data_IF_176078427472
#
_entry.id   IF_176078427472
#
_cell.length_a   1.000
_cell.length_b   1.000
_cell.length_c   1.000
_cell.angle_alpha   90.00
_cell.angle_beta   90.00
_cell.angle_gamma   90.00
#
_symmetry.space_group_name_H-M   'P 1'
#
loop_
_entity.id
_entity.type
_entity.pdbx_description
1 polymer ?
#
# COMPACT_ATOMS: atom_id res chain seq x y z
N UNK A 1 -28.27 5.11 30.75
CA UNK A 1 -27.71 3.70 30.93
C UNK A 1 -27.50 3.44 29.90
N UNK A 2 -26.08 4.11 29.72
CA UNK A 2 -25.36 3.65 28.60
C UNK A 2 -24.37 2.05 28.22
N UNK A 3 -24.85 1.09 27.15
CA UNK A 3 -24.00 0.22 26.92
C UNK A 3 -22.99 0.50 25.92
N UNK A 4 -21.59 -0.21 25.83
CA UNK A 4 -20.25 -0.06 25.13
C UNK A 4 -19.39 0.36 25.94
N UNK A 5 -18.95 -0.14 27.21
CA UNK A 5 -18.59 -1.51 27.49
C UNK A 5 -16.99 -1.62 26.56
N UNK A 6 -15.90 -1.72 26.76
CA UNK A 6 -14.58 -2.03 26.21
C UNK A 6 -14.24 -2.01 25.42
N UNK A 7 -13.16 -1.39 24.57
CA UNK A 7 -12.67 -1.78 23.08
C UNK A 7 -12.54 -3.21 22.42
N UNK A 8 -14.13 -3.55 22.04
CA UNK A 8 -13.28 -4.99 21.68
C UNK A 8 -12.02 -5.27 20.47
N UNK A 9 -11.69 -6.73 20.94
CA UNK A 9 -10.30 -6.91 19.73
C UNK A 9 -10.70 -6.79 18.97
N UNK A 10 -9.76 -6.26 17.97
CA UNK A 10 -9.95 -6.30 16.40
C UNK A 10 -9.52 -7.67 15.87
N UNK A 11 -10.13 -8.30 15.24
CA UNK A 11 -9.95 -9.44 14.78
C UNK A 11 -9.91 -9.38 12.80
N UNK A 12 -8.34 -9.92 13.16
CA UNK A 12 -7.61 -9.13 11.84
C UNK A 12 -7.93 -11.03 11.19
N UNK A 13 -8.45 -10.45 9.59
CA UNK A 13 -8.61 -11.81 8.40
C UNK A 13 -7.47 -12.05 8.18
N UNK A 14 -7.27 -12.91 7.65
CA UNK A 14 -6.56 -14.01 7.19
C UNK A 14 -6.03 -13.50 6.00
N UNK A 15 -4.19 -13.53 5.56
CA UNK A 15 -3.71 -13.10 4.94
C UNK A 15 -4.37 -14.01 3.67
N UNK A 16 -4.61 -15.23 3.14
CA UNK A 16 -5.01 -15.73 2.28
C UNK A 16 -6.65 -15.50 1.65
N UNK A 17 -7.48 -14.60 2.40
CA UNK A 17 -8.93 -13.97 2.25
C UNK A 17 -8.56 -12.62 2.20
N UNK A 18 -7.48 -11.87 2.76
CA UNK A 18 -7.23 -10.69 2.03
C UNK A 18 -6.99 -10.59 0.17
N UNK A 19 -5.85 -11.86 -0.03
CA UNK A 19 -4.79 -11.86 -1.23
C UNK A 19 -6.11 -12.78 -2.41
N UNK A 20 -7.41 -13.08 -1.85
CA UNK A 20 -8.20 -13.70 -2.85
C UNK A 20 -9.46 -12.68 -3.24
N UNK A 21 -9.75 -11.57 -2.20
CA UNK A 21 -10.71 -10.48 -2.35
C UNK A 21 -9.54 -9.36 -3.44
N UNK A 22 -8.55 -9.27 -2.99
CA UNK A 22 -8.09 -8.39 -3.86
C UNK A 22 -7.45 -9.24 -5.32
N UNK A 23 -7.37 -10.71 -5.38
CA UNK A 23 -6.96 -11.40 -6.62
C UNK A 23 -8.63 -10.51 -7.49
N UNK A 24 -9.91 -10.72 -7.08
CA UNK A 24 -10.90 -10.62 -7.19
C UNK A 24 -11.15 -9.19 -7.87
N UNK A 25 -10.88 -8.01 -6.71
CA UNK A 25 -10.48 -6.45 -7.58
C UNK A 25 -9.89 -6.59 -8.60
N UNK A 26 -8.49 -7.48 -8.74
CA UNK A 26 -7.21 -7.39 -10.23
C UNK A 26 -8.51 -7.85 -11.40
N UNK A 27 -9.09 -8.90 -11.66
CA UNK A 27 -10.03 -9.51 -12.51
C UNK A 27 -10.97 -8.42 -12.84
N UNK A 28 -11.82 -7.90 -11.62
CA UNK A 28 -12.61 -6.90 -12.10
C UNK A 28 -12.53 -5.41 -13.05
N UNK A 29 -10.84 -5.25 -12.37
CA UNK A 29 -10.49 -4.43 -12.91
C UNK A 29 -9.89 -4.33 -14.51
N UNK A 30 -9.27 -5.63 -14.32
CA UNK A 30 -8.95 -6.28 -16.04
C UNK A 30 -10.47 -6.05 -16.80
N UNK A 31 -11.49 -6.33 -16.26
CA UNK A 31 -12.34 -6.61 -17.09
C UNK A 31 -12.93 -5.36 -17.78
N UNK A 32 -13.20 -4.37 -16.31
CA UNK A 32 -13.59 -3.03 -16.51
C UNK A 32 -12.61 -2.49 -17.77
N UNK A 33 -11.73 -2.58 -17.69
CA UNK A 33 -10.38 -1.86 -18.31
C UNK A 33 -10.52 -2.23 -20.03
N UNK A 34 -10.50 -3.52 -20.11
CA UNK A 34 -10.47 -4.29 -21.43
C UNK A 34 -12.40 -3.81 -22.15
N UNK A 35 -13.19 -4.14 -21.26
CA UNK A 35 -14.75 -3.25 -21.65
C UNK A 35 -14.40 -2.02 -22.22
N UNK A 36 -13.83 -0.64 -21.56
CA UNK A 36 -13.73 0.74 -21.85
C UNK A 36 -12.58 0.90 -23.34
N UNK A 37 -11.86 -0.02 -22.80
CA UNK A 37 -11.07 -0.04 -24.09
C UNK A 37 -11.67 -0.22 -25.46
N UNK A 38 -12.80 -1.33 -25.52
CA UNK A 38 -13.44 -1.81 -26.40
C UNK A 38 -13.90 -0.69 -27.41
N UNK A 39 -14.61 0.20 -26.83
CA UNK A 39 -15.18 1.11 -27.22
C UNK A 39 -17.17 1.02 -26.90
N UNK A 40 -17.15 -0.27 -26.35
CA UNK A 40 -18.70 -0.81 -26.33
C UNK A 40 -19.29 -0.09 -25.51
N UNK A 41 -19.14 0.78 -24.37
CA UNK A 41 -19.67 1.72 -23.35
C UNK A 41 -19.68 2.88 -24.00
N UNK A 42 -18.97 3.08 -24.85
CA UNK A 42 -18.83 4.78 -25.50
C UNK A 42 -20.34 4.87 -26.38
N UNK A 43 -19.76 3.65 -27.59
CA UNK A 43 -21.34 3.62 -28.09
C UNK A 43 -22.17 3.04 -27.87
N UNK A 44 -22.43 2.51 -26.55
CA UNK A 44 -23.46 2.31 -25.59
C UNK A 44 -24.16 3.87 -25.27
N UNK A 45 -23.76 4.42 -24.49
CA UNK A 45 -23.43 5.88 -24.52
C UNK A 45 -24.42 7.04 -25.71
N UNK A 46 -23.74 6.97 -26.58
CA UNK A 46 -24.11 7.48 -27.61
C UNK A 46 -25.20 6.92 -28.20
N UNK A 47 -25.44 5.77 -28.01
CA UNK A 47 -26.63 5.43 -28.50
C UNK A 47 -27.66 5.81 -27.62
N UNK A 48 -28.05 6.08 -26.26
CA UNK A 48 -28.46 6.34 -25.54
C UNK A 48 -28.73 7.74 -25.62
N UNK A 49 -28.45 8.46 -25.56
CA UNK A 49 -28.33 10.36 -25.72
C UNK A 49 -28.73 10.34 -27.15
N UNK A 50 -28.16 9.41 -28.32
CA UNK A 50 -29.35 10.35 -29.44
C UNK A 50 -30.88 9.13 -29.30
N UNK A 51 -31.05 7.95 -29.17
CA UNK A 51 -32.41 7.75 -28.61
C UNK A 51 -32.82 8.64 -27.81
N UNK A 52 -32.76 8.95 -26.34
CA UNK A 52 -33.17 10.05 -25.85
C UNK A 52 -33.54 11.38 -26.37
N UNK A 53 -32.96 11.77 -27.75
CA UNK A 53 -33.13 13.45 -27.99
C UNK A 53 -34.38 13.61 -28.77
N UNK A 54 -34.89 14.68 -28.43
CA UNK A 54 -36.37 15.17 -29.52
C UNK A 54 -36.14 14.74 -30.56
N UNK A 55 -35.02 15.07 -31.33
CA UNK A 55 -35.05 14.64 -32.67
C UNK A 55 -35.14 13.31 -33.24
N UNK A 56 -34.60 12.39 -31.84
CA UNK A 56 -34.83 11.11 -32.89
C UNK A 56 -36.29 10.41 -32.80
N UNK A 57 -37.06 11.22 -31.35
CA UNK A 57 -38.43 11.29 -30.94
C UNK A 57 -39.62 11.60 -32.34
N UNK A 58 -39.25 12.64 -32.90
CA UNK A 58 -39.98 13.54 -33.65
C UNK A 58 -39.58 12.05 -35.39
N UNK A 59 -38.07 12.35 -35.20
CA UNK A 59 -38.10 10.98 -36.58
C UNK A 59 -39.14 10.16 -36.42
N UNK A 60 -38.44 8.97 -35.27
CA UNK A 60 -39.70 8.06 -34.68
C UNK A 60 -41.23 8.43 -35.22
N UNK A 61 -41.70 8.89 -35.01
CA UNK A 61 -42.99 9.82 -34.63
C UNK A 61 -43.65 9.94 -36.51
N UNK A 62 -42.80 10.65 -37.13
CA UNK A 62 -42.69 11.16 -38.48
C UNK A 62 -42.34 9.62 -39.23
N UNK A 63 -41.78 8.38 -38.85
CA UNK A 63 -41.99 7.17 -39.81
C UNK A 63 -42.98 6.33 -39.33
N UNK A 64 -44.03 6.65 -38.41
CA UNK A 64 -44.64 6.11 -37.36
C UNK A 64 -46.24 6.20 -38.12
N UNK A 65 -46.16 7.72 -38.56
CA UNK A 65 -47.98 8.59 -38.75
C UNK A 65 -48.03 8.00 -39.90
N UNK A 66 -48.11 7.13 -40.62
CA UNK A 66 -48.80 6.69 -41.61
C UNK A 66 -48.50 4.87 -41.81
N UNK A 67 -49.74 4.58 -41.46
CA UNK A 67 -50.33 3.34 -41.53
C UNK A 67 -50.24 2.84 -43.09
N UNK A 68 -49.87 2.05 -43.53
CA UNK A 68 -49.93 0.97 -44.75
C UNK A 68 -49.03 0.17 -44.90
N UNK A 69 -48.89 -1.16 -44.73
CA UNK A 69 -48.30 -2.37 -44.74
C UNK A 69 -46.88 -2.19 -45.56
N UNK A 70 -46.99 -1.67 -46.74
CA UNK A 70 -45.43 -1.20 -47.23
C UNK A 70 -44.53 -0.58 -46.32
N UNK A 71 -45.57 0.66 -45.66
CA UNK A 71 -44.11 0.97 -44.77
C UNK A 71 -43.71 0.98 -43.49
N UNK A 72 -44.33 -0.27 -42.97
CA UNK A 72 -43.92 -0.59 -41.62
C UNK A 72 -43.07 -1.77 -41.87
N UNK A 73 -42.64 -2.15 -43.58
CA UNK A 73 -41.46 -2.37 -43.92
C UNK A 73 -40.23 -1.57 -43.82
N UNK A 74 -40.46 -0.43 -44.27
CA UNK A 74 -39.75 1.07 -44.54
C UNK A 74 -39.52 1.50 -42.87
N UNK A 75 -40.15 1.50 -42.00
CA UNK A 75 -39.71 1.46 -40.49
C UNK A 75 -38.56 0.34 -40.17
N UNK A 76 -38.50 -0.89 -39.91
CA UNK A 76 -37.81 -2.03 -39.89
C UNK A 76 -36.61 -1.54 -41.16
N UNK A 77 -36.36 -0.92 -42.13
CA UNK A 77 -35.52 -0.32 -42.85
C UNK A 77 -34.47 0.81 -42.55
N UNK A 78 -35.16 1.42 -41.55
CA UNK A 78 -34.79 2.88 -41.19
C UNK A 78 -33.47 2.90 -40.42
N UNK A 79 -32.96 3.56 -40.48
CA UNK A 79 -31.38 4.15 -39.29
C UNK A 79 -32.03 4.26 -38.33
N UNK A 80 -33.21 4.80 -37.80
CA UNK A 80 -33.60 5.03 -36.60
C UNK A 80 -34.38 3.46 -36.17
N UNK A 81 -34.53 2.87 -36.79
CA UNK A 81 -35.38 1.38 -36.54
C UNK A 81 -33.70 0.48 -35.78
N UNK A 82 -32.59 0.90 -36.72
CA UNK A 82 -31.37 0.20 -36.55
C UNK A 82 -31.04 0.16 -35.64
N UNK A 83 -30.88 1.82 -34.87
CA UNK A 83 -30.51 2.20 -33.93
C UNK A 83 -30.89 2.11 -32.46
N UNK A 84 -32.46 1.69 -32.80
CA UNK A 84 -33.44 1.38 -31.59
C UNK A 84 -33.22 -0.25 -30.80
N UNK A 85 -32.50 -0.94 -32.00
CA UNK A 85 -32.42 -2.23 -31.85
C UNK A 85 -31.02 -2.22 -31.32
N UNK A 86 -30.27 -1.91 -32.09
CA UNK A 86 -28.83 -1.88 -31.61
C UNK A 86 -28.82 -1.33 -29.89
N UNK A 87 -29.58 -0.13 -29.70
CA UNK A 87 -29.56 -0.06 -27.98
C UNK A 87 -30.35 -0.77 -27.31
N UNK A 88 -31.32 -1.40 -27.58
CA UNK A 88 -32.42 -2.57 -27.01
C UNK A 88 -31.25 -3.71 -26.54
N UNK A 89 -30.72 -4.22 -28.17
CA UNK A 89 -29.14 -5.36 -28.12
C UNK A 89 -28.43 -4.77 -26.48
N UNK A 90 -27.83 -3.62 -26.71
CA UNK A 90 -26.53 -3.25 -25.43
C UNK A 90 -27.45 -2.89 -24.46
N UNK A 91 -28.28 -2.35 -24.37
CA UNK A 91 -29.07 -1.80 -22.96
C UNK A 91 -29.50 -3.94 -22.06
N UNK A 92 -29.33 -4.54 -22.80
CA UNK A 92 -29.73 -6.26 -22.38
C UNK A 92 -27.89 -6.86 -22.31
N UNK A 93 -27.02 -6.37 -22.61
CA UNK A 93 -26.23 -7.20 -22.82
C UNK A 93 -25.43 -7.50 -21.19
N UNK A 94 -24.73 -8.20 -20.95
CA UNK A 94 -24.65 -9.09 -19.54
C UNK A 94 -23.45 -8.45 -18.86
N UNK A 95 -21.91 -8.19 -20.03
CA UNK A 95 -20.95 -7.29 -20.24
C UNK A 95 -21.07 -5.66 -19.52
N UNK A 96 -21.88 -4.90 -20.76
CA UNK A 96 -22.14 -3.81 -20.21
C UNK A 96 -23.10 -3.08 -18.89
N UNK A 97 -24.05 -3.80 -18.40
CA UNK A 97 -24.51 -4.12 -17.18
C UNK A 97 -23.69 -4.40 -15.89
N UNK A 98 -22.85 -5.37 -16.32
CA UNK A 98 -21.56 -5.13 -15.42
C UNK A 98 -20.87 -4.72 -15.40
N UNK A 99 -20.18 -3.25 -16.58
CA UNK A 99 -19.35 -2.38 -15.91
C UNK A 99 -20.04 -1.44 -15.79
N UNK A 100 -21.15 -0.99 -15.70
CA UNK A 100 -22.02 0.06 -15.42
C UNK A 100 -22.40 -0.07 -13.65
N UNK A 101 -22.44 -1.84 -13.22
CA UNK A 101 -22.60 -2.19 -12.04
C UNK A 101 -21.40 -1.65 -11.45
N UNK A 102 -20.15 -2.52 -11.66
CA UNK A 102 -18.44 -1.85 -11.27
C UNK A 102 -18.52 -0.50 -11.13
N UNK A 103 -18.62 0.42 -12.19
CA UNK A 103 -18.67 1.64 -12.16
C UNK A 103 -19.12 2.83 -10.86
N UNK A 104 -20.51 2.24 -10.29
CA UNK A 104 -21.15 2.45 -9.83
C UNK A 104 -20.45 2.19 -8.32
N UNK A 105 -20.22 0.75 -7.98
CA UNK A 105 -19.15 0.03 -6.69
C UNK A 105 -18.47 1.08 -5.89
N UNK A 106 -18.52 2.01 -5.06
CA UNK A 106 -17.54 2.68 -4.03
C UNK A 106 -16.67 2.00 -3.90
N UNK A 107 -16.98 0.79 -3.63
CA UNK A 107 -15.11 -0.43 -3.30
C UNK A 107 -14.43 -0.60 -4.01
N UNK A 108 -15.09 -1.13 -5.45
CA UNK A 108 -14.40 -0.88 -6.71
C UNK A 108 -13.88 0.52 -6.93
N UNK A 109 -14.19 1.36 -6.75
CA UNK A 109 -13.94 2.83 -7.74
C UNK A 109 -12.80 2.95 -6.05
N UNK A 110 -12.66 2.93 -4.84
CA UNK A 110 -11.80 3.05 -4.23
C UNK A 110 -10.05 2.03 -4.39
N UNK A 111 -10.86 1.04 -4.82
CA UNK A 111 -9.48 -0.02 -5.24
C UNK A 111 -8.78 0.67 -6.71
N UNK A 112 -9.67 0.86 -7.61
CA UNK A 112 -8.75 1.66 -9.14
C UNK A 112 -8.52 2.88 -8.95
N UNK A 113 -8.75 4.00 -7.47
CA UNK A 113 -7.84 5.36 -7.29
C UNK A 113 -6.79 4.88 -6.97
N UNK A 114 -6.05 3.59 -7.05
CA UNK A 114 -4.46 3.78 -6.61
C UNK A 114 -3.56 3.55 -7.65
N UNK A 115 -2.75 3.93 -8.33
CA UNK A 115 -2.08 3.53 -9.20
C UNK A 115 -0.38 3.68 -8.67
N UNK A 116 -0.04 2.20 -8.82
CA UNK A 116 1.59 1.86 -8.88
C UNK A 116 2.33 3.10 -9.25
N UNK A 117 3.23 3.32 -7.98
CA UNK A 117 4.54 4.05 -8.56
C UNK A 117 5.84 3.42 -8.44
N UNK A 118 5.56 2.63 -6.73
CA UNK A 118 7.14 1.56 -6.56
C UNK A 118 6.22 0.10 -6.49
N UNK A 119 7.46 -0.87 -6.84
CA UNK A 119 7.20 -2.08 -6.70
C UNK A 119 8.78 -2.72 -6.16
N UNK A 120 8.78 -3.71 -5.35
CA UNK A 120 9.62 -5.19 -5.71
C UNK A 120 9.14 -6.28 -4.95
N UNK A 121 9.76 -7.20 -5.72
CA UNK A 121 8.94 -8.44 -5.52
C UNK A 121 10.13 -9.40 -5.03
N UNK A 122 11.29 -8.76 -5.15
CA UNK A 122 12.49 -9.60 -4.47
C UNK A 122 13.06 -10.44 -5.25
N UNK A 123 13.12 -10.61 -6.48
CA UNK A 123 13.67 -12.03 -7.51
C UNK A 123 15.24 -11.56 -7.70
N UNK A 124 15.69 -10.20 -7.65
CA UNK A 124 17.22 -9.91 -7.51
C UNK A 124 17.26 -9.12 -6.41
N UNK A 125 18.68 -8.59 -5.72
CA UNK A 125 18.78 -7.35 -5.00
C UNK A 125 18.96 -6.09 -5.88
N UNK A 126 18.56 -4.98 -5.99
CA UNK A 126 18.39 -4.26 -6.79
C UNK A 126 18.81 -3.07 -6.31
N UNK A 127 20.60 -2.33 -6.42
CA UNK A 127 21.06 -1.20 -5.93
C UNK A 127 20.47 0.19 -6.22
N UNK A 128 20.00 -0.24 -7.75
CA UNK A 128 19.67 1.12 -8.01
C UNK A 128 18.03 1.74 -7.04
N UNK A 129 17.90 0.49 -6.52
CA UNK A 129 16.51 0.75 -5.66
C UNK A 129 16.34 0.74 -4.30
N UNK A 130 17.93 0.10 -3.63
CA UNK A 130 17.91 -0.09 -2.14
C UNK A 130 19.51 0.32 -2.33
N UNK A 131 19.48 0.83 -0.70
CA UNK A 131 20.89 0.83 0.40
C UNK A 131 20.62 0.42 0.99
N UNK A 132 21.68 -0.24 1.79
CA UNK A 132 21.53 -1.04 2.45
C UNK A 132 22.19 -0.23 3.77
N UNK A 133 22.62 0.64 4.18
CA UNK A 133 22.69 1.56 5.47
C UNK A 133 21.87 2.73 5.70
N UNK A 134 21.98 3.69 6.65
CA UNK A 134 21.37 4.79 6.81
C UNK A 134 21.51 5.75 5.42
N UNK A 135 20.21 6.30 5.07
CA UNK A 135 21.16 7.81 4.00
C UNK A 135 21.83 8.18 4.30
N UNK A 136 22.32 8.76 5.69
CA UNK A 136 22.83 10.10 5.63
C UNK A 136 24.88 9.41 5.84
N UNK A 137 24.64 7.97 5.92
CA UNK A 137 25.68 6.98 5.79
C UNK A 137 26.53 7.00 4.54
N UNK A 138 25.69 6.93 3.75
CA UNK A 138 25.47 6.41 2.40
C UNK A 138 25.64 8.11 1.66
N UNK A 139 25.39 8.90 1.69
CA UNK A 139 25.27 10.47 1.47
C UNK A 139 26.92 10.98 1.67
N UNK A 140 26.78 10.95 2.94
CA UNK A 140 28.09 12.04 3.16
C UNK A 140 29.28 11.25 4.12
N UNK A 141 29.15 9.80 4.48
CA UNK A 141 30.55 9.18 5.26
C UNK A 141 30.81 7.70 4.24
N UNK A 142 29.84 7.40 2.66
CA UNK A 142 30.01 6.40 2.43
C UNK A 142 30.67 4.78 3.21
N UNK A 143 29.72 5.03 4.03
CA UNK A 143 30.06 3.67 5.26
C UNK A 143 29.03 3.56 6.25
N UNK A 144 28.68 2.49 6.54
CA UNK A 144 27.53 2.28 7.90
C UNK A 144 28.75 2.55 8.93
N UNK A 145 27.33 2.95 9.97
CA UNK A 145 27.54 3.73 11.32
C UNK A 145 25.99 3.34 12.26
N UNK A 146 26.25 2.70 13.58
CA UNK A 146 25.20 2.63 14.29
C UNK A 146 24.83 3.84 15.05
N UNK A 147 23.52 4.02 15.28
CA UNK A 147 22.72 5.58 15.91
C UNK A 147 22.04 5.00 17.20
N UNK A 148 21.76 6.07 18.46
CA UNK A 148 20.79 5.50 18.99
C UNK A 148 21.27 4.21 20.02
N UNK A 149 20.36 3.72 20.32
CA UNK A 149 20.79 2.43 21.27
C UNK A 149 20.35 1.32 20.99
N UNK A 150 20.84 1.17 19.50
CA UNK A 150 21.08 0.02 18.72
C UNK A 150 22.14 -0.98 18.97
N UNK A 151 21.93 -1.97 19.23
CA UNK A 151 23.14 -3.00 19.89
C UNK A 151 23.87 -3.37 18.61
N UNK A 152 22.97 -3.65 17.43
CA UNK A 152 23.97 -3.84 16.24
C UNK A 152 24.31 -2.87 15.71
N UNK A 153 24.68 -3.10 14.54
CA UNK A 153 25.43 -2.52 13.08
C UNK A 153 24.88 -3.30 12.13
N UNK A 154 24.12 -2.31 11.46
CA UNK A 154 24.00 -2.43 10.00
C UNK A 154 24.65 -2.87 8.81
N UNK A 155 24.97 -3.80 8.26
CA UNK A 155 25.83 -4.55 7.33
C UNK A 155 25.12 -5.05 6.04
N UNK A 156 25.87 -4.87 5.10
CA UNK A 156 25.43 -5.00 4.02
C UNK A 156 25.76 -7.06 3.55
N UNK A 157 26.23 -7.24 4.39
CA UNK A 157 26.27 -9.05 4.24
C UNK A 157 25.07 -9.69 4.51
N UNK A 158 24.24 -8.72 5.72
CA UNK A 158 23.27 -9.46 6.34
C UNK A 158 21.88 -8.87 5.33
N UNK A 159 22.09 -8.75 4.27
CA UNK A 159 20.97 -8.20 3.36
C UNK A 159 21.56 -9.48 2.29
N UNK A 160 19.51 -10.11 1.75
CA UNK A 160 19.85 -11.63 1.07
C UNK A 160 18.69 -11.44 0.11
N UNK A 161 18.61 -11.43 -0.94
CA UNK A 161 17.68 -12.38 -1.87
C UNK A 161 17.37 -13.54 -2.76
N UNK A 162 16.68 -13.86 -1.97
CA UNK A 162 16.83 -15.57 -2.85
C UNK A 162 15.03 -16.21 -2.36
N UNK A 163 14.75 -16.63 -3.52
CA UNK A 163 13.33 -17.61 -3.88
C UNK A 163 12.30 -15.99 -3.90
N UNK A 164 12.55 -15.54 -4.16
CA UNK A 164 11.58 -14.05 -4.43
C UNK A 164 11.05 -14.20 -2.95
N UNK A 165 12.15 -13.22 -1.91
CA UNK A 165 12.04 -12.75 -1.07
C UNK A 165 13.54 -12.49 -0.19
N UNK A 166 13.35 -10.87 -0.53
CA UNK A 166 14.27 -10.29 0.71
C UNK A 166 14.55 -11.03 2.39
N UNK A 167 15.54 -10.88 2.71
CA UNK A 167 16.28 -11.45 3.85
C UNK A 167 16.87 -10.60 4.35
N UNK A 168 15.95 -10.09 5.70
CA UNK A 168 17.71 -8.91 6.46
C UNK A 168 18.03 -10.27 7.81
N UNK A 169 19.01 -10.52 8.24
CA UNK A 169 19.50 -11.33 8.91
C UNK A 169 19.94 -10.60 9.92
N UNK A 170 19.75 -11.16 11.59
CA UNK A 170 20.20 -10.63 12.57
C UNK A 170 21.38 -11.75 13.06
N UNK A 171 22.50 -10.96 13.14
CA UNK A 171 24.05 -12.30 13.49
C UNK A 171 24.12 -11.66 15.14
N UNK A 172 25.14 -12.78 15.72
CA UNK A 172 25.57 -12.52 16.46
C UNK A 172 27.11 -12.56 16.36
N UNK A 173 28.05 -11.46 15.78
CA UNK A 173 29.20 -11.28 15.34
C UNK A 173 29.79 -10.19 15.95
N UNK A 174 30.71 -10.31 16.78
CA UNK A 174 31.73 -9.14 17.08
C UNK A 174 32.25 -8.04 15.79
N UNK A 175 31.88 -7.03 16.04
CA UNK A 175 32.40 -5.95 14.94
C UNK A 175 32.54 -4.70 15.43
N UNK A 176 34.29 -4.30 15.22
CA UNK A 176 34.26 -2.40 15.59
C UNK A 176 34.04 -1.85 14.36
N UNK A 177 32.86 -1.02 14.51
CA UNK A 177 32.02 -0.27 13.88
C UNK A 177 32.24 1.41 14.12
N UNK A 178 31.76 2.08 13.04
CA UNK A 178 31.25 3.49 13.51
C UNK A 178 29.83 3.46 14.25
N UNK A 179 29.89 4.87 14.80
CA UNK A 179 28.83 5.09 16.18
C UNK A 179 28.53 6.63 15.93
N UNK A 180 27.12 7.10 15.58
CA UNK A 180 27.09 8.60 16.09
C UNK A 180 26.72 8.18 16.87
N UNK A 181 27.47 9.45 17.91
CA UNK A 181 27.60 10.18 19.43
C UNK A 181 26.89 11.66 19.20
N UNK A 182 26.14 11.78 19.76
CA UNK A 182 25.18 13.02 19.49
C UNK A 182 26.20 14.38 20.08
N UNK A 183 27.27 13.96 21.16
CA UNK A 183 28.63 15.12 21.40
C UNK A 183 29.50 15.07 20.28
N UNK A 184 30.11 13.86 20.09
CA UNK A 184 31.38 13.80 19.65
C UNK A 184 31.58 13.21 17.85
N UNK A 185 30.25 13.34 17.37
CA UNK A 185 30.23 13.03 15.59
C UNK A 185 30.41 11.57 15.19
N UNK A 186 31.06 11.46 14.50
CA UNK A 186 31.78 9.59 14.31
C UNK A 186 32.12 9.50 15.29
N UNK A 187 32.26 8.18 15.92
CA UNK A 187 33.65 7.83 16.82
C UNK A 187 32.94 5.91 16.60
N UNK A 188 34.11 5.42 16.80
CA UNK A 188 34.07 3.47 16.73
C UNK A 188 33.62 3.22 17.67
N UNK A 189 32.75 2.13 18.02
CA UNK A 189 32.31 0.93 19.52
C UNK A 189 32.30 -0.17 18.86
N UNK A 190 32.78 -1.02 19.55
CA UNK A 190 32.24 -1.87 19.57
C UNK A 190 30.37 -2.87 19.72
N UNK A 191 30.29 -3.63 18.54
CA UNK A 191 29.46 -4.27 18.44
C UNK A 191 29.32 -6.00 18.76
N UNK A 192 28.36 -6.25 19.64
CA UNK A 192 28.61 -7.67 19.46
C UNK A 192 27.17 -8.73 18.07
N UNK A 193 26.64 -7.50 17.53
CA UNK A 193 25.67 -8.36 16.88
C UNK A 193 25.86 -7.08 15.63
N UNK A 194 25.28 -8.42 14.24
CA UNK A 194 25.42 -7.29 13.10
C UNK A 194 23.50 -7.76 12.68
N UNK A 195 22.92 -6.30 11.86
CA UNK A 195 21.97 -6.52 11.34
C UNK A 195 21.82 -6.50 9.88
N UNK A 196 20.60 -6.76 9.33
CA UNK A 196 20.20 -6.07 7.57
C UNK A 196 19.29 -4.75 7.89
N UNK A 197 19.36 -3.59 6.76
CA UNK A 197 18.27 -3.05 6.90
C UNK A 197 18.51 -2.70 5.31
N UNK A 198 17.65 -1.55 4.68
CA UNK A 198 16.97 -1.68 3.29
C UNK A 198 16.81 -0.34 3.26
N UNK A 199 16.90 0.37 2.21
CA UNK A 199 16.03 1.19 2.32
C UNK A 199 16.02 2.73 0.64
N UNK A 200 15.24 3.52 0.50
CA UNK A 200 15.00 4.05 -0.97
C UNK A 200 15.38 5.09 -0.82
N UNK A 201 16.36 5.86 0.13
CA UNK A 201 15.96 7.36 0.01
C UNK A 201 16.82 7.66 -1.03
N UNK A 202 17.62 7.19 -2.22
CA UNK A 202 18.48 7.55 -2.98
C UNK A 202 17.54 7.43 -4.72
N UNK A 203 16.44 6.16 -4.25
CA UNK A 203 15.25 5.41 -5.72
C UNK A 203 14.18 6.66 -5.59
N UNK A 204 13.40 6.35 -4.59
CA UNK A 204 12.06 6.69 -4.17
C UNK A 204 12.16 7.47 -2.51
N UNK A 205 11.08 8.60 -3.67
CA UNK A 205 10.68 9.25 -2.01
C UNK A 205 9.37 9.59 -2.23
N UNK A 206 8.06 9.93 -1.74
CA UNK A 206 6.51 10.22 -1.41
C UNK A 206 6.24 10.60 -0.83
N UNK A 207 5.31 11.90 -0.90
CA UNK A 207 4.68 12.30 0.12
C UNK A 207 3.14 11.87 -0.29
N UNK A 208 2.12 11.69 0.67
CA UNK A 208 0.90 11.09 0.50
C UNK A 208 0.92 9.59 -0.13
N UNK A 209 -0.05 9.51 -0.27
CA UNK A 209 0.03 7.92 -1.52
C UNK A 209 -0.54 6.73 -0.10
N UNK A 210 -0.84 5.18 -0.82
CA UNK A 210 -0.40 3.99 -0.27
C UNK A 210 0.83 3.60 -0.15
N UNK A 211 1.31 3.00 1.12
CA UNK A 211 2.81 2.00 1.47
C UNK A 211 2.28 0.76 1.87
N UNK A 212 2.53 -0.32 1.01
CA UNK A 212 2.65 -1.79 1.34
C UNK A 212 3.54 -2.29 1.54
N UNK A 213 3.82 -3.28 1.97
CA UNK A 213 4.95 -4.15 2.66
C UNK A 213 3.95 -5.85 2.99
N UNK A 214 4.13 -6.97 2.56
CA UNK A 214 3.90 -8.99 2.67
C UNK A 214 5.40 -8.91 3.48
N UNK A 215 5.37 -9.25 5.27
CA UNK A 215 6.31 -9.57 5.68
C UNK A 215 5.81 -10.76 6.42
N UNK A 216 6.82 -11.51 6.68
CA UNK A 216 6.45 -12.63 7.62
C UNK A 216 6.51 -12.46 9.24
N UNK A 217 5.79 -12.14 10.08
CA UNK A 217 5.47 -11.53 11.65
C UNK A 217 6.14 -13.33 12.51
N UNK A 218 6.82 -13.40 13.28
CA UNK A 218 6.74 -14.95 13.74
C UNK A 218 6.09 -14.68 14.91
N UNK A 219 5.66 -15.83 15.90
CA UNK A 219 4.90 -16.01 16.83
C UNK A 219 5.21 -15.11 17.66
N UNK A 220 6.71 -15.01 18.62
CA UNK A 220 7.03 -13.85 19.30
C UNK A 220 8.74 -14.19 18.95
N UNK A 221 9.38 -12.57 19.50
CA UNK A 221 10.42 -12.22 18.93
C UNK A 221 10.77 -11.52 19.75
N UNK A 222 12.54 -11.05 20.45
CA UNK A 222 13.05 -10.24 20.87
C UNK A 222 13.09 -9.39 20.21
N UNK A 223 13.18 -9.62 18.95
CA UNK A 223 13.92 -8.32 17.16
C UNK A 223 12.94 -7.49 17.39
N UNK A 224 13.15 -6.49 16.99
CA UNK A 224 11.99 -5.46 16.22
C UNK A 224 12.40 -5.69 14.94
N UNK A 225 10.75 -5.74 14.31
CA UNK A 225 10.74 -6.22 12.51
C UNK A 225 9.94 -4.40 12.27
N UNK A 226 10.82 -4.32 11.59
CA UNK A 226 10.66 -2.47 11.35
C UNK A 226 9.54 -2.28 9.59
N UNK A 227 9.32 -1.56 9.47
CA UNK A 227 8.85 -0.82 8.16
C UNK A 227 8.08 0.53 8.11
N UNK A 228 8.95 1.55 8.14
CA UNK A 228 8.97 2.77 8.44
C UNK A 228 8.89 3.99 7.59
N UNK A 229 8.60 5.43 7.43
CA UNK A 229 9.08 6.25 6.88
C UNK A 229 9.80 7.41 7.57
N UNK A 230 11.24 7.86 6.86
CA UNK A 230 11.54 8.96 7.31
C UNK A 230 12.03 9.96 6.31
N UNK A 231 12.58 10.66 6.50
CA UNK A 231 12.89 12.48 5.52
C UNK A 231 14.28 12.12 5.30
N UNK A 232 15.38 14.16 5.69
CA UNK A 232 16.16 14.03 5.47
C UNK A 232 16.83 14.39 7.48
N UNK A 233 15.67 14.54 8.11
CA UNK A 233 15.19 14.56 9.21
C UNK A 233 14.69 13.21 9.88
N UNK A 234 15.30 13.76 11.05
CA UNK A 234 15.20 12.58 11.86
C UNK A 234 13.00 12.53 12.26
N UNK A 235 12.42 13.39 12.04
CA UNK A 235 11.19 13.86 12.20
C UNK A 235 10.37 14.32 11.19
N UNK A 236 9.25 13.93 10.63
CA UNK A 236 8.55 12.92 11.32
C UNK A 236 8.90 11.75 10.84
N UNK A 237 9.25 11.20 11.75
CA UNK A 237 8.94 9.54 12.00
C UNK A 237 7.50 8.54 11.65
N UNK A 238 7.23 7.66 10.57
CA UNK A 238 6.00 7.39 10.32
C UNK A 238 6.66 5.68 10.52
N UNK A 239 6.13 5.40 11.78
CA UNK A 239 6.18 3.46 12.41
C UNK A 239 4.44 2.89 11.58
N UNK A 240 4.90 2.19 10.03
CA UNK A 240 4.22 1.23 9.60
C UNK A 240 4.17 0.03 10.22
N UNK A 241 5.13 -0.34 10.67
CA UNK A 241 4.80 -1.58 11.00
C UNK A 241 6.20 -1.45 12.20
N UNK A 242 6.21 -1.76 13.67
CA UNK A 242 7.30 -2.36 14.50
C UNK A 242 6.33 -3.53 15.36
N UNK A 243 6.82 -4.42 14.98
CA UNK A 243 6.58 -5.69 15.97
C UNK A 243 8.18 -6.46 16.47
N UNK A 244 7.90 -6.24 17.87
CA UNK A 244 8.93 -6.98 18.77
C UNK A 244 8.22 -7.79 19.86
N UNK A 245 8.96 -7.50 21.09
CA UNK A 245 8.72 -8.20 22.33
C UNK A 245 6.98 -7.67 22.77
N UNK A 246 6.62 -6.13 22.46
CA UNK A 246 5.51 -5.60 22.74
C UNK A 246 4.55 -5.79 22.16
N UNK A 247 4.61 -6.13 20.90
CA UNK A 247 3.69 -6.78 19.63
C UNK A 247 3.53 -5.67 18.86
N UNK A 248 2.27 -6.00 18.19
CA UNK A 248 2.62 -5.11 16.87
C UNK A 248 2.46 -3.46 17.31
N UNK A 249 3.29 -2.65 16.84
CA UNK A 249 3.25 -1.13 17.33
C UNK A 249 3.54 -0.16 15.90
N UNK A 250 2.54 0.74 16.07
CA UNK A 250 2.40 1.56 14.68
C UNK A 250 1.93 3.44 15.09
N UNK A 251 2.33 4.24 14.26
CA UNK A 251 2.47 5.55 14.73
C UNK A 251 3.37 6.48 14.20
N UNK A 252 2.73 7.73 14.36
CA UNK A 252 4.08 8.88 13.77
C UNK A 252 4.09 9.63 14.88
N UNK A 253 5.63 9.89 14.88
CA UNK A 253 6.22 10.75 16.20
C UNK A 253 6.61 11.76 15.08
N UNK A 254 6.64 13.07 16.03
CA UNK A 254 7.05 14.34 15.33
C UNK A 254 7.85 15.52 16.58
N UNK A 255 8.35 16.04 16.50
CA UNK A 255 8.86 17.34 17.25
C UNK A 255 10.64 17.47 16.68
N UNK A 256 11.20 17.86 17.41
CA UNK A 256 12.71 17.72 17.42
C UNK A 256 13.38 16.93 18.29
N UNK A 257 14.72 16.62 17.91
CA UNK A 257 15.30 15.83 18.95
C UNK A 257 15.14 15.86 20.58
N UNK A 258 14.85 15.12 21.40
CA UNK A 258 14.83 15.39 22.64
C UNK A 258 13.70 16.24 23.27
N UNK A 259 12.95 16.14 22.32
CA UNK A 259 11.57 16.93 22.03
C UNK A 259 9.92 16.29 21.81
N UNK A 260 10.44 15.25 22.09
CA UNK A 260 9.75 14.06 21.12
C UNK A 260 8.49 14.22 21.49
N UNK A 261 7.39 14.27 20.74
CA UNK A 261 6.25 14.22 20.81
C UNK A 261 5.66 13.06 20.03
N UNK A 262 4.67 12.00 20.71
CA UNK A 262 4.23 10.68 20.19
C UNK A 262 3.17 11.29 19.80
N UNK A 263 2.92 11.14 18.70
CA UNK A 263 1.55 11.21 17.74
C UNK A 263 0.65 9.83 17.90
N UNK A 264 -0.02 9.89 19.15
CA UNK A 264 -0.99 8.83 19.19
C UNK A 264 -0.32 7.42 18.55
N UNK A 265 0.56 6.98 19.61
CA UNK A 265 0.51 5.06 18.65
C UNK A 265 -1.12 4.41 18.99
N UNK A 266 -0.67 3.29 18.87
CA UNK A 266 -1.44 1.95 18.70
C UNK A 266 -1.21 1.29 19.89
N UNK A 267 -2.46 2.01 20.77
CA UNK A 267 -2.29 1.68 22.04
C UNK A 267 -3.10 -0.22 22.49
N UNK A 268 -3.97 -0.16 21.44
CA UNK A 268 -4.85 -1.33 21.57
C UNK A 268 -3.41 -3.00 20.98
N UNK A 269 -3.79 -3.30 21.72
CA UNK A 269 -2.74 -5.63 21.41
C UNK A 269 -3.35 -5.64 20.22
N UNK A 270 -2.83 -5.48 18.85
CA UNK A 270 -3.36 -6.64 17.56
C UNK A 270 -2.47 -7.93 17.93
N UNK A 271 -3.42 -8.95 18.05
CA UNK A 271 -2.85 -10.07 18.01
C UNK A 271 -2.50 -11.04 17.27
N UNK A 272 -1.37 -10.74 16.39
CA UNK A 272 -0.78 -11.88 15.52
C UNK A 272 -0.34 -13.01 15.55
N UNK A 273 -0.78 -14.11 14.93
CA UNK A 273 0.03 -15.13 14.64
C UNK A 273 1.00 -15.27 14.03
N UNK A 274 2.02 -16.31 14.08
CA UNK A 274 3.15 -16.61 13.16
C UNK A 274 2.20 -16.29 11.25
N UNK A 275 3.06 -15.92 10.48
CA UNK A 275 2.70 -16.14 9.13
C UNK A 275 2.98 -14.47 8.49
N UNK A 276 2.63 -14.48 7.11
CA UNK A 276 2.76 -13.43 6.53
C UNK A 276 1.32 -12.41 7.08
N UNK A 277 2.17 -10.97 6.72
CA UNK A 277 0.59 -10.12 6.86
C UNK A 277 0.87 -9.03 5.66
N UNK A 278 0.20 -8.33 5.10
CA UNK A 278 0.07 -7.29 4.48
C UNK A 278 -0.48 -6.22 5.39
N UNK A 279 0.76 -5.46 5.60
CA UNK A 279 0.57 -4.32 6.10
C UNK A 279 0.52 -3.19 5.14
N UNK A 280 -0.73 -2.03 5.63
CA UNK A 280 -0.64 -1.07 4.61
C UNK A 280 -0.83 -0.40 5.27
N UNK A 281 -0.32 1.12 5.05
CA UNK A 281 -0.37 2.23 5.47
C UNK A 281 -0.90 3.45 4.04
N UNK A 282 -2.44 3.71 4.16
CA UNK A 282 -2.51 4.95 3.43
C UNK A 282 -2.41 6.57 4.48
N UNK A 283 -1.89 6.93 3.66
CA UNK A 283 -1.31 8.40 3.68
C UNK A 283 -2.13 9.61 3.02
N UNK A 284 -3.55 10.03 3.47
CA UNK A 284 -3.94 10.82 3.23
C UNK A 284 -4.07 12.16 3.17
N UNK A 285 -4.92 13.30 2.29
CA UNK A 285 -4.52 14.60 2.88
C UNK A 285 -5.19 14.92 4.16
N UNK A 286 -5.96 14.39 4.52
CA UNK A 286 -6.69 14.71 5.64
C UNK A 286 -6.93 13.54 6.99
N UNK A 287 -5.81 12.74 6.48
CA UNK A 287 -6.12 11.32 7.76
C UNK A 287 -4.87 10.08 7.23
N UNK A 288 -4.19 9.37 8.16
CA UNK A 288 -3.24 8.43 7.90
C UNK A 288 -4.17 7.22 8.36
N UNK A 289 -4.05 5.85 7.91
CA UNK A 289 -4.55 4.79 7.93
C UNK A 289 -3.43 3.79 8.13
N UNK A 290 -3.67 3.26 9.33
CA UNK A 290 -3.01 2.05 9.35
C UNK A 290 -3.82 0.47 9.24
N UNK A 291 -3.48 -0.91 8.15
CA UNK A 291 -4.01 -1.76 7.75
C UNK A 291 -3.76 -2.66 7.73
N UNK A 292 -4.02 -4.13 8.33
CA UNK A 292 -3.98 -5.01 8.57
C UNK A 292 -4.35 -5.94 7.52
N UNK A 293 -4.06 -7.15 6.55
CA UNK A 293 -4.60 -7.72 5.68
C UNK A 293 -6.05 -7.21 5.59
N UNK A 294 -6.18 -5.89 5.17
CA UNK A 294 -7.56 -4.74 4.44
C UNK A 294 -7.97 -4.84 5.59
N UNK A 295 -7.98 -4.64 7.28
CA UNK A 295 -8.33 -4.12 8.14
C UNK A 295 -8.21 -3.20 8.65
N UNK A 296 -8.65 -2.27 9.02
CA UNK A 296 -8.37 -0.96 9.55
C UNK A 296 -8.02 -1.17 10.75
N UNK A 297 -6.85 -0.92 11.73
CA UNK A 297 -6.62 -1.30 12.71
C UNK A 297 -6.47 0.34 13.75
N UNK A 298 -5.52 1.39 12.52
CA UNK A 298 -5.45 3.09 13.03
C UNK A 298 -5.84 3.77 12.55
N UNK A 299 -6.46 4.74 12.62
CA UNK A 299 -6.80 6.18 12.00
C UNK A 299 -6.51 7.20 12.77
N UNK A 300 -5.46 7.98 12.31
CA UNK A 300 -5.16 9.45 12.92
C UNK A 300 -5.84 10.16 11.84
N UNK A 301 -6.65 11.52 12.42
CA UNK A 301 -6.79 12.43 11.50
C UNK A 301 -6.66 14.16 12.40
N UNK A 302 -5.82 14.09 13.36
CA UNK A 302 -5.70 15.39 13.85
C UNK A 302 -3.45 14.80 14.26
N UNK A 303 -3.17 16.14 14.35
CA UNK A 303 -1.72 16.28 13.86
C UNK A 303 -1.02 15.46 13.29
N UNK A 304 -1.42 15.76 11.82
CA UNK A 304 -0.80 15.13 10.81
C UNK A 304 0.66 15.86 10.23
N UNK A 305 1.44 15.26 10.29
CA UNK A 305 2.65 15.78 9.90
C UNK A 305 2.56 16.91 8.43
N UNK A 306 2.99 18.03 8.40
CA UNK A 306 3.46 18.74 7.13
C UNK A 306 4.71 18.27 7.02
N UNK A 307 4.93 16.90 6.17
CA UNK A 307 6.10 16.53 5.75
C UNK A 307 6.54 16.55 4.45
N UNK A 308 7.78 16.98 4.26
CA UNK A 308 8.22 17.02 2.70
C UNK A 308 7.90 15.52 2.17
N UNK A 309 8.28 14.60 1.05
CA UNK A 309 8.12 13.56 0.69
C UNK A 309 9.05 12.35 0.98
N UNK A 310 8.90 11.52 1.67
CA UNK A 310 9.60 10.66 2.75
C UNK A 310 10.33 9.46 1.77
N UNK A 311 11.54 8.40 2.32
CA UNK A 311 11.94 7.11 1.76
C UNK A 311 11.01 5.89 2.64
N UNK A 312 10.84 4.92 2.22
CA UNK A 312 10.83 3.70 3.00
C UNK A 312 11.93 3.21 3.41
N UNK A 313 11.72 2.60 4.60
CA UNK A 313 13.28 1.29 5.32
C UNK A 313 12.26 0.22 5.69
N UNK A 314 12.51 -0.63 5.65
CA UNK A 314 13.05 -1.70 6.08
C UNK A 314 13.95 -2.35 7.08
N UNK A 315 14.02 -2.87 8.33
CA UNK A 315 15.67 -3.46 9.33
C UNK A 315 14.50 -4.51 10.14
N UNK A 316 15.78 -5.70 10.58
CA UNK A 316 15.32 -6.35 11.51
C UNK A 316 16.20 -5.52 13.02
N UNK A 317 15.83 -5.23 14.05
CA UNK A 317 17.16 -5.45 15.23
C UNK A 317 16.65 -4.91 16.11
N UNK A 318 17.32 -4.63 17.05
CA UNK A 318 16.95 -4.36 18.63
C UNK A 318 17.39 -3.20 19.36
N UNK A 319 17.03 -2.53 20.54
CA UNK A 319 17.82 -1.64 21.42
C UNK A 319 18.14 -2.27 22.54
N UNK A 320 17.87 -3.40 23.04
CA UNK A 320 17.74 -4.16 24.32
C UNK A 320 18.38 -5.73 23.36
N UNK A 321 19.30 -5.97 24.57
CA UNK A 321 20.30 -7.49 24.61
C UNK A 321 19.25 -8.49 24.40
N UNK A 322 19.11 -9.21 23.16
CA UNK A 322 18.10 -10.01 22.68
C UNK A 322 18.80 -11.40 23.52
N UNK A 323 18.33 -11.60 24.88
CA UNK A 323 18.91 -12.71 25.52
C UNK A 323 19.77 -14.03 25.29
N UNK A 324 19.03 -15.32 25.63
CA UNK A 324 19.72 -16.45 25.06
C UNK A 324 19.45 -17.08 23.61
N UNK A 325 20.71 -17.71 23.23
CA UNK A 325 21.17 -17.40 22.00
C UNK A 325 19.65 -18.65 20.66
N UNK A 326 19.21 -17.77 20.54
CA UNK A 326 18.86 -18.40 18.90
C UNK A 326 18.64 -17.64 17.78
N UNK A 327 20.16 -17.23 17.31
CA UNK A 327 20.69 -15.88 16.43
C UNK A 327 20.24 -16.03 15.00
N UNK A 328 19.99 -16.83 14.65
CA UNK A 328 19.51 -16.55 13.33
C UNK A 328 18.07 -16.67 12.45
N UNK A 329 17.95 -15.28 13.56
CA UNK A 329 16.33 -14.92 13.23
C UNK A 329 16.04 -13.74 11.69
N UNK A 330 15.60 -13.88 10.97
CA UNK A 330 15.59 -13.13 10.13
C UNK A 330 14.35 -12.33 9.78
N UNK A 331 14.22 -11.86 8.99
CA UNK A 331 13.16 -10.87 8.49
C UNK A 331 13.11 -11.10 7.07
N UNK A 332 11.75 -11.83 6.74
CA UNK A 332 11.03 -12.53 5.35
C UNK A 332 10.50 -11.26 4.62
N UNK A 333 10.87 -10.56 3.91
CA UNK A 333 9.58 -9.91 2.79
C UNK A 333 9.92 -10.24 1.47
N UNK A 334 7.80 -10.44 1.06
CA UNK A 334 8.05 -11.10 -0.23
C UNK A 334 7.63 -10.25 -1.44
N UNK A 335 6.85 -9.04 -0.83
CA UNK A 335 7.26 -7.39 -1.73
C UNK A 335 6.82 -6.47 -0.90
N UNK A 336 6.97 -5.44 -1.58
CA UNK A 336 6.66 -4.20 -1.07
C UNK A 336 5.80 -3.43 -2.21
N UNK A 337 5.05 -2.57 -2.15
CA UNK A 337 4.35 -1.78 -3.37
C UNK A 337 3.95 -0.48 -2.86
N UNK A 338 4.13 0.18 -4.09
CA UNK A 338 3.48 2.16 -3.16
C UNK A 338 2.71 2.54 -4.48
N UNK A 339 1.93 3.22 -3.92
CA UNK A 339 0.78 4.12 -4.59
C UNK A 339 0.73 5.26 -4.38
N UNK A 340 0.06 6.23 -5.58
CA UNK A 340 -0.27 7.25 -5.30
C UNK A 340 -2.24 7.22 -5.64
N UNK A 341 -2.55 8.67 -5.66
CA UNK A 341 -4.35 8.50 -5.65
C UNK A 341 -4.39 9.03 -6.49
N UNK A 342 -5.28 8.65 -7.73
CA UNK A 342 -5.82 9.25 -8.62
C UNK A 342 -7.18 9.55 -8.25
N UNK A 343 -7.17 11.48 -8.52
CA UNK A 343 -8.55 11.73 -8.70
C UNK A 343 -8.95 11.22 -10.03
N UNK A 344 -10.13 10.45 -10.11
CA UNK A 344 -10.80 10.33 -11.50
C UNK A 344 -11.81 11.13 -11.23
N UNK A 345 -12.33 11.71 -12.67
CA UNK A 345 -13.72 12.50 -12.63
C UNK A 345 -14.87 11.58 -13.08
#
# INVERSE_FOLDING_TARGET
>A
MWPFLFPGRIRIRSTRKAENERMKFREDHCFFTALKASGLPDRYQKLEEKIGSDDFNIRCRQLRKFSWKRKAERWKESEAFHDLRAYRRLKKDPELRRYYELKKDPVFYQYRSWSLTFEDHFNTFERSKWITRYYAGERFLQATYGVGRDVQLFIPDNVRVREGHLYLEFRQQQINGKYWDPRWGIITKDYGYTSGMVNTALSFRQKLGRFEVKLEIPADSSLDYCFWLTGDRFYPHINIVKFGSKGYEAGCFLGNPGEEQDVEQLKRKVRLKSGFYIFTFDWLEDRMIWKINDCVVKTLKIHLPDAPALYACLSLGTTEEPGEVRLSEMMKVEWVRFYTKNKFD
#
